data_IF_301376148206
#
_entry.id   IF_301376148206
#
_cell.length_a   1.000
_cell.length_b   1.000
_cell.length_c   1.000
_cell.angle_alpha   90.00
_cell.angle_beta   90.00
_cell.angle_gamma   90.00
#
_symmetry.space_group_name_H-M   'P 1'
#
loop_
_entity.id
_entity.type
_entity.pdbx_description
1 polymer ?
#
# COMPACT_ATOMS: atom_id res chain seq x y z
N UNK A 1 25.37 -5.53 -3.75
CA UNK A 1 25.10 -4.28 -3.59
C UNK A 1 23.63 -4.15 -3.60
N UNK A 2 23.26 -3.80 -2.22
CA UNK A 2 21.84 -3.97 -2.10
C UNK A 2 21.11 -2.95 -2.61
N UNK A 3 20.50 -3.08 -3.72
CA UNK A 3 19.80 -1.69 -4.33
C UNK A 3 18.95 -0.94 -3.59
N UNK A 4 18.79 0.18 -2.75
CA UNK A 4 17.53 0.81 -2.26
C UNK A 4 16.24 0.43 -2.99
N UNK A 5 16.16 -0.47 -2.83
CA UNK A 5 14.16 -0.59 -3.49
C UNK A 5 13.31 0.60 -2.85
N UNK A 6 13.15 1.59 -3.67
CA UNK A 6 12.39 2.43 -3.43
C UNK A 6 11.03 2.29 -2.85
N UNK A 7 10.36 2.63 -2.09
CA UNK A 7 9.01 2.42 -2.02
C UNK A 7 7.85 3.21 -3.75
N UNK A 8 7.07 2.40 -3.77
CA UNK A 8 5.83 2.28 -4.99
C UNK A 8 4.84 3.15 -4.13
N UNK A 9 4.93 4.19 -4.63
CA UNK A 9 3.37 5.52 -4.40
C UNK A 9 2.82 5.54 -5.16
N UNK A 10 1.68 4.99 -5.21
CA UNK A 10 0.29 5.15 -6.00
C UNK A 10 -1.28 5.43 -5.72
N UNK A 11 -1.94 5.55 -6.95
CA UNK A 11 -3.09 5.62 -6.06
C UNK A 11 -3.65 4.19 -6.17
N UNK A 12 -4.47 3.71 -5.61
CA UNK A 12 -5.43 2.45 -5.50
C UNK A 12 -6.18 2.32 -6.66
N UNK A 13 -6.65 1.62 -7.47
CA UNK A 13 -7.33 1.13 -8.62
C UNK A 13 -8.32 0.30 -8.40
N UNK A 14 -7.60 -0.75 -7.76
CA UNK A 14 -8.40 -1.89 -7.50
C UNK A 14 -7.73 -2.75 -6.52
N UNK A 15 -8.88 -3.34 -5.70
CA UNK A 15 -7.76 -4.92 -4.61
C UNK A 15 -8.73 -5.98 -5.29
N UNK A 16 -7.84 -6.56 -4.70
CA UNK A 16 -8.46 -8.64 -5.34
C UNK A 16 -8.23 -9.14 -4.46
N UNK A 17 -8.84 -9.51 -3.28
CA UNK A 17 -8.90 -10.46 -1.45
C UNK A 17 -9.04 -11.87 -1.96
N UNK A 18 -9.66 -12.00 -3.46
CA UNK A 18 -9.50 -13.55 -3.93
C UNK A 18 -8.03 -13.87 -4.43
N UNK A 19 -7.57 -13.01 -5.21
CA UNK A 19 -5.73 -13.14 -5.59
C UNK A 19 -5.05 -12.55 -4.86
N UNK A 20 -5.49 -11.82 -3.97
CA UNK A 20 -3.95 -11.20 -2.59
C UNK A 20 -3.42 -10.40 -3.62
N UNK A 21 -4.34 -9.39 -4.74
CA UNK A 21 -3.44 -8.75 -5.31
C UNK A 21 -3.79 -6.95 -5.12
N UNK A 22 -3.11 -6.26 -5.15
CA UNK A 22 -3.44 -4.57 -5.11
C UNK A 22 -2.52 -4.40 -6.57
N UNK A 23 -3.87 -3.65 -7.13
CA UNK A 23 -3.18 -2.01 -8.26
C UNK A 23 -3.57 -1.18 -8.26
N UNK A 24 -2.33 -0.74 -7.99
CA UNK A 24 -2.10 0.69 -8.24
C UNK A 24 -1.82 1.74 -9.45
N UNK A 25 -2.20 3.07 -9.58
CA UNK A 25 -2.01 3.70 -10.67
C UNK A 25 -0.87 4.59 -10.21
N UNK A 26 0.40 4.20 -10.86
CA UNK A 26 1.48 4.68 -10.41
C UNK A 26 2.11 5.62 -11.94
N UNK A 27 2.30 6.89 -11.31
CA UNK A 27 3.25 7.80 -12.61
C UNK A 27 4.59 8.52 -11.94
N UNK A 28 5.60 7.88 -12.96
CA UNK A 28 6.94 8.18 -13.14
C UNK A 28 7.32 8.26 -14.03
N UNK A 29 8.44 9.47 -14.06
CA UNK A 29 9.10 10.17 -15.45
C UNK A 29 8.18 10.95 -16.41
N UNK A 30 6.75 10.88 -15.90
CA UNK A 30 5.44 11.44 -16.55
C UNK A 30 4.85 10.61 -17.48
N UNK A 31 4.74 9.35 -17.20
CA UNK A 31 4.43 8.37 -17.50
C UNK A 31 3.21 7.46 -16.44
N UNK A 32 2.31 7.26 -17.07
CA UNK A 32 1.21 6.58 -16.08
C UNK A 32 0.96 5.07 -16.01
N UNK A 33 1.17 3.99 -15.22
CA UNK A 33 0.86 2.84 -15.87
C UNK A 33 0.21 2.25 -14.05
N UNK A 34 -0.23 1.16 -14.79
CA UNK A 34 -0.62 0.64 -13.61
C UNK A 34 0.64 -0.72 -12.90
N UNK A 35 0.54 -1.01 -11.82
CA UNK A 35 1.01 -1.92 -11.22
C UNK A 35 0.78 -2.63 -10.28
N UNK A 36 0.17 -4.14 -10.29
CA UNK A 36 0.13 -4.96 -9.72
C UNK A 36 1.12 -5.26 -8.55
N UNK A 37 0.82 -5.62 -7.78
CA UNK A 37 1.19 -5.77 -6.34
C UNK A 37 0.60 -7.13 -5.82
N UNK A 38 1.53 -8.45 -5.53
CA UNK A 38 1.11 -9.42 -4.95
C UNK A 38 1.48 -9.35 -3.61
N UNK A 39 0.47 -9.88 -2.37
CA UNK A 39 0.27 -9.21 -0.73
C UNK A 39 0.55 -10.86 -0.94
N UNK A 40 1.40 -10.79 0.00
CA UNK A 40 1.72 -12.48 1.56
C UNK A 40 0.85 -12.10 2.30
N UNK A 41 0.39 -13.25 3.11
CA UNK A 41 -0.38 -13.29 4.23
C UNK A 41 0.00 -12.46 5.10
N UNK A 42 1.50 -12.49 5.10
CA UNK A 42 2.33 -11.56 6.64
C UNK A 42 2.02 -10.33 6.23
N UNK A 43 1.97 -9.79 4.78
CA UNK A 43 2.30 -8.58 4.47
C UNK A 43 1.31 -7.97 5.36
N UNK A 44 1.94 -6.32 5.90
CA UNK A 44 0.82 -5.20 7.08
C UNK A 44 -0.09 -4.40 6.07
N UNK A 45 -0.81 -4.00 5.80
CA UNK A 45 -1.75 -2.84 5.65
C UNK A 45 -1.81 -2.06 6.71
N UNK A 46 -1.04 -0.63 6.71
CA UNK A 46 -1.30 0.27 7.37
C UNK A 46 -2.06 1.88 7.33
N UNK A 47 -2.70 2.11 8.00
CA UNK A 47 -2.90 3.55 7.90
C UNK A 47 -2.35 4.41 9.36
N UNK A 48 -2.09 5.51 9.36
CA UNK A 48 -1.84 6.46 10.65
C UNK A 48 -3.18 7.42 10.73
N UNK A 49 -4.18 7.27 11.62
CA UNK A 49 -5.17 7.99 12.38
C UNK A 49 -4.53 8.68 13.50
N UNK A 50 -5.90 9.57 13.66
CA UNK A 50 -6.18 10.69 15.17
C UNK A 50 -6.31 9.38 15.85
N UNK A 51 -6.00 9.08 17.09
CA UNK A 51 -6.79 7.45 18.21
C UNK A 51 -8.02 8.65 18.62
N UNK A 52 -9.07 7.55 18.34
CA UNK A 52 -10.68 7.53 19.49
C UNK A 52 -10.27 7.71 20.61
N UNK A 53 -9.55 7.15 21.08
CA UNK A 53 -9.87 7.30 22.57
C UNK A 53 -9.52 8.34 23.54
N UNK A 54 -10.32 9.20 24.53
CA UNK A 54 -10.09 10.61 25.21
C UNK A 54 -8.43 10.38 25.77
N UNK A 55 -8.05 11.57 25.66
CA UNK A 55 -6.47 11.69 26.46
C UNK A 55 -5.24 11.26 25.63
N UNK A 56 -5.78 10.38 24.69
CA UNK A 56 -4.23 9.97 23.41
C UNK A 56 -4.16 11.13 22.53
N UNK A 57 -2.79 11.66 22.41
CA UNK A 57 -2.70 12.88 21.39
C UNK A 57 -1.58 12.62 20.11
N UNK A 58 -1.50 12.93 18.84
CA UNK A 58 -0.50 12.72 18.06
C UNK A 58 -1.78 11.53 17.26
N UNK A 59 -0.69 10.31 16.09
CA UNK A 59 -1.52 9.67 15.35
C UNK A 59 -0.67 8.21 16.06
N UNK A 60 -2.24 7.61 15.84
CA UNK A 60 -1.51 5.81 16.14
C UNK A 60 -1.50 5.06 14.56
N UNK A 61 -0.68 4.07 14.26
CA UNK A 61 -0.98 2.94 13.52
C UNK A 61 -2.21 1.85 13.99
N UNK A 62 -2.95 1.69 12.71
CA UNK A 62 -4.28 1.26 12.40
C UNK A 62 -3.88 0.39 11.48
N UNK A 63 -3.86 -0.97 11.82
CA UNK A 63 -4.04 -2.36 10.94
C UNK A 63 -5.25 -2.38 10.27
N UNK A 64 -5.32 -2.38 8.56
CA UNK A 64 -6.18 -3.00 7.66
C UNK A 64 -6.18 -4.16 6.93
N UNK A 65 -7.05 -4.70 6.40
CA UNK A 65 -7.24 -5.60 5.51
C UNK A 65 -7.42 -4.91 3.93
N UNK A 66 -7.14 -6.22 3.18
CA UNK A 66 -6.89 -5.28 1.65
C UNK A 66 -8.32 -5.22 1.53
N UNK A 67 -9.22 -5.34 1.72
CA UNK A 67 -10.41 -5.36 1.27
C UNK A 67 -10.86 -4.05 2.08
N UNK A 68 -10.32 -3.45 2.61
CA UNK A 68 -10.46 -1.63 3.76
C UNK A 68 -10.34 -0.38 2.41
N UNK A 69 -8.86 -0.91 1.91
CA UNK A 69 -8.29 -0.18 0.92
C UNK A 69 -9.31 0.14 0.03
N UNK A 70 -9.96 1.54 -0.68
CA UNK A 70 -10.72 2.10 -1.52
C UNK A 70 -10.18 2.34 -2.62
N UNK A 71 -10.56 2.50 -3.77
CA UNK A 71 -10.06 2.86 -5.27
C UNK A 71 -10.20 4.45 -4.62
N UNK A 72 -9.32 5.15 -5.64
CA UNK A 72 -8.71 6.66 -5.39
C UNK A 72 -7.80 7.10 -4.41
N UNK A 73 -7.69 5.93 -2.88
CA UNK A 73 -6.46 6.53 -1.84
C UNK A 73 -4.99 6.11 -2.65
N UNK A 74 -4.28 7.55 -1.86
CA UNK A 74 -2.90 6.89 -2.31
C UNK A 74 -2.41 6.12 -0.93
N UNK A 75 -1.46 4.73 -1.57
CA UNK A 75 -0.45 4.39 -0.79
C UNK A 75 1.03 4.29 -0.91
N UNK A 76 1.68 3.95 -0.20
CA UNK A 76 2.62 3.96 -0.25
C UNK A 76 3.36 2.21 -0.24
N UNK A 77 4.13 2.24 -0.98
CA UNK A 77 3.98 0.20 -0.73
C UNK A 77 5.86 0.35 -0.72
N UNK A 78 6.40 -0.82 0.15
CA UNK A 78 7.41 -1.46 0.50
C UNK A 78 7.02 -2.83 -0.33
N UNK A 79 8.14 -3.02 -1.29
CA UNK A 79 7.66 -4.47 -2.00
C UNK A 79 9.08 -4.58 -2.57
N UNK A 80 9.30 -5.98 -2.86
CA UNK A 80 10.82 -6.66 -3.39
C UNK A 80 10.11 -6.89 -4.68
N UNK A 81 10.62 -7.06 -5.40
CA UNK A 81 10.64 -8.20 -6.60
C UNK A 81 11.33 -9.27 -6.72
N UNK A 82 10.22 -9.90 -6.50
CA UNK A 82 10.44 -11.96 -6.68
C UNK A 82 10.10 -12.29 -7.46
N UNK A 83 9.99 -13.33 -8.45
CA UNK A 83 9.56 -14.12 -9.63
C UNK A 83 9.37 -13.59 -10.69
N UNK A 84 9.44 -11.98 -10.82
CA UNK A 84 8.50 -11.15 -11.92
C UNK A 84 7.49 -10.38 -11.66
N UNK A 85 7.39 -11.02 -9.71
CA UNK A 85 6.20 -9.73 -9.62
C UNK A 85 6.75 -8.70 -8.58
N UNK A 86 5.92 -7.51 -8.12
CA UNK A 86 5.88 -6.80 -7.18
C UNK A 86 5.65 -7.06 -5.81
N UNK A 87 6.17 -7.93 -4.72
CA UNK A 87 5.51 -8.44 -3.56
C UNK A 87 5.70 -7.76 -2.31
N UNK A 88 4.58 -6.83 -1.94
CA UNK A 88 4.21 -6.32 -0.61
C UNK A 88 4.98 -7.13 0.88
N UNK A 89 5.63 -6.20 1.05
CA UNK A 89 5.92 -6.34 2.78
C UNK A 89 5.21 -5.58 3.58
N UNK A 90 5.19 -4.14 3.24
CA UNK A 90 4.21 -3.06 3.40
C UNK A 90 3.88 -2.56 3.04
N UNK A 91 2.42 -2.05 3.03
CA UNK A 91 1.10 -1.14 2.68
C UNK A 91 1.07 0.05 3.37
N UNK A 92 1.36 1.42 3.22
CA UNK A 92 0.48 2.01 3.88
C UNK A 92 0.16 3.23 3.32
N UNK A 93 -1.23 3.46 4.23
CA UNK A 93 -2.28 4.30 3.37
C UNK A 93 -1.29 5.50 4.02
N UNK A 94 -1.29 6.89 2.54
CA UNK A 94 -0.82 8.49 2.74
C UNK A 94 -1.78 9.04 2.83
N UNK A 95 -2.53 8.97 2.11
CA UNK A 95 -4.22 9.91 2.09
C UNK A 95 -5.15 8.69 1.56
N UNK A 96 -6.49 8.81 2.63
CA UNK A 96 -8.09 9.00 2.16
C UNK A 96 -8.83 10.24 1.03
N UNK A 97 -8.88 9.32 0.00
CA UNK A 97 -10.07 10.57 -0.31
C UNK A 97 -11.30 10.49 -0.20
#
# INVERSE_FOLDING_TARGET
>A
MTADEAPISGTVKADDTMANTLTLQTTAKGKTRDVTIVLKPESKIVKFARPTEPGKTGFVEQALVLGDLKPGWVVSVTAKHEGGNEVAETVKVVLEK
#
